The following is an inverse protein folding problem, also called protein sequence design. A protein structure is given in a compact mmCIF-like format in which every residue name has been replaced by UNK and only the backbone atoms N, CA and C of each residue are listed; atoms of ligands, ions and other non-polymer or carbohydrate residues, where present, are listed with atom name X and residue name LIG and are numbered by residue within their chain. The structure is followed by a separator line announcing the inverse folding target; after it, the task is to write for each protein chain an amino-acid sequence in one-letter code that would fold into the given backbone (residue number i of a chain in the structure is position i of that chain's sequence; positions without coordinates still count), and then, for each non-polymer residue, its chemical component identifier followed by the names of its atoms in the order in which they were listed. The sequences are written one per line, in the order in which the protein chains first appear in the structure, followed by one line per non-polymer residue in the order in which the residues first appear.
data_IF_175615362486
#
_entry.id   IF_175615362486
#
_cell.length_a   1.000
_cell.length_b   1.000
_cell.length_c   1.000
_cell.angle_alpha   90.00
_cell.angle_beta   90.00
_cell.angle_gamma   90.00
#
_symmetry.space_group_name_H-M   'P 1'
#
loop_
_entity.id
_entity.type
_entity.pdbx_description
1 polymer ?
#
# COMPACT_ATOMS: atom_id res chain seq x y z
N UNK A 1 -3.22 -8.96 -11.82
CA UNK A 1 -1.66 -9.57 -11.77
C UNK A 1 -0.34 -8.16 -12.24
N UNK A 2 -0.88 -6.68 -11.33
CA UNK A 2 0.31 -6.06 -11.59
C UNK A 2 1.56 -6.52 -11.87
N UNK A 3 2.18 -7.58 -11.34
CA UNK A 3 2.92 -8.29 -11.20
C UNK A 3 3.32 -8.60 -12.75
N UNK A 4 2.63 -8.87 -13.85
CA UNK A 4 2.96 -9.63 -15.05
C UNK A 4 3.51 -8.54 -15.78
N UNK A 5 2.84 -7.20 -15.69
CA UNK A 5 3.17 -6.06 -16.50
C UNK A 5 4.22 -5.01 -16.07
N UNK A 6 4.82 -5.37 -14.66
CA UNK A 6 5.92 -4.31 -14.47
C UNK A 6 7.19 -4.84 -13.58
N UNK A 7 7.41 -6.33 -13.15
CA UNK A 7 7.73 -7.77 -13.12
C UNK A 7 8.14 -7.61 -11.33
N UNK A 8 8.75 -8.51 -11.08
CA UNK A 8 8.72 -8.93 -9.31
C UNK A 8 9.63 -7.65 -8.60
N UNK A 9 10.83 -7.25 -8.99
CA UNK A 9 11.48 -6.59 -8.70
C UNK A 9 10.68 -5.56 -8.58
N UNK A 10 9.95 -4.56 -9.45
CA UNK A 10 9.66 -3.23 -9.20
C UNK A 10 7.78 -3.63 -7.80
N UNK A 11 7.63 -4.77 -8.14
CA UNK A 11 6.70 -4.95 -6.92
C UNK A 11 7.13 -4.68 -5.75
N UNK A 12 8.05 -5.42 -5.64
CA UNK A 12 8.74 -5.15 -4.13
C UNK A 12 9.42 -3.84 -3.94
N UNK A 13 10.12 -3.08 -4.47
CA UNK A 13 11.00 -1.86 -4.94
C UNK A 13 10.59 -1.04 -5.15
N UNK A 14 10.23 -0.21 -6.55
CA UNK A 14 9.99 0.66 -6.78
C UNK A 14 8.54 1.15 -6.27
N UNK A 15 7.94 0.09 -6.76
CA UNK A 15 6.16 0.37 -6.62
C UNK A 15 5.81 0.93 -4.95
N UNK A 16 6.05 0.20 -3.92
CA UNK A 16 6.12 0.66 -2.44
C UNK A 16 6.56 2.34 -2.43
N UNK A 17 7.47 2.95 -2.35
CA UNK A 17 8.25 3.91 -2.55
C UNK A 17 6.96 4.89 -3.29
N UNK A 18 6.93 4.66 -4.58
CA UNK A 18 5.98 5.44 -5.82
C UNK A 18 4.69 5.94 -4.81
N UNK A 19 4.20 4.74 -4.43
CA UNK A 19 2.68 4.69 -4.33
C UNK A 19 2.56 5.15 -2.87
N UNK A 20 3.67 4.83 -1.40
CA UNK A 20 3.37 5.53 -0.07
C UNK A 20 3.85 6.72 -0.45
N UNK A 21 5.29 7.20 -1.10
CA UNK A 21 4.96 8.47 -0.87
C UNK A 21 4.23 9.35 -1.82
N UNK A 22 3.39 8.55 -2.74
CA UNK A 22 2.03 9.58 -3.27
C UNK A 22 0.98 9.68 -2.10
N UNK A 23 0.83 8.55 -1.72
CA UNK A 23 -0.15 8.66 -0.61
C UNK A 23 0.01 9.84 0.21
N UNK A 24 1.21 9.47 1.05
CA UNK A 24 1.51 9.83 2.28
C UNK A 24 1.67 11.44 2.32
N UNK A 25 2.58 11.59 1.29
CA UNK A 25 3.36 12.96 1.24
C UNK A 25 1.73 13.67 0.46
N UNK A 26 1.30 13.67 -0.70
CA UNK A 26 0.52 14.34 -0.61
C UNK A 26 -0.81 14.49 0.09
N UNK A 27 -1.38 13.66 0.84
CA UNK A 27 -1.99 13.62 1.62
C UNK A 27 -1.50 14.72 3.14
N UNK A 28 -0.30 14.80 3.81
CA UNK A 28 0.00 15.22 4.31
C UNK A 28 0.12 17.08 4.08
N UNK A 29 0.50 17.25 3.14
CA UNK A 29 0.93 18.91 2.23
C UNK A 29 -0.46 19.37 1.72
N UNK A 30 -1.40 18.65 2.05
CA UNK A 30 -2.56 18.79 1.22
C UNK A 30 -3.65 18.88 2.32
N UNK A 31 -3.06 18.83 3.62
CA UNK A 31 -4.12 18.58 5.22
C UNK A 31 -5.28 17.85 4.70
N UNK A 32 -5.19 16.56 4.57
CA UNK A 32 -5.83 15.59 3.97
C UNK A 32 -5.69 14.32 5.08
N UNK A 33 -7.00 13.27 5.16
CA UNK A 33 -6.99 12.53 6.08
C UNK A 33 -5.70 11.16 5.27
N UNK A 34 -4.55 10.98 5.76
CA UNK A 34 -3.69 10.31 5.54
C UNK A 34 -3.91 8.51 5.46
N UNK A 35 -4.80 8.62 6.56
CA UNK A 35 -5.75 6.88 6.71
C UNK A 35 -6.74 6.63 5.61
N UNK A 36 -7.53 7.53 5.35
CA UNK A 36 -8.57 7.71 4.24
C UNK A 36 -7.62 7.81 2.76
N UNK A 37 -6.48 7.93 2.66
CA UNK A 37 -6.12 8.09 1.05
C UNK A 37 -5.38 6.85 1.02
N UNK A 38 -4.85 6.57 2.37
CA UNK A 38 -4.54 4.84 2.16
C UNK A 38 -5.52 3.55 1.79
N UNK A 39 -6.62 4.01 2.17
CA UNK A 39 -8.23 3.08 2.26
C UNK A 39 -8.68 3.23 0.53
N UNK A 40 -8.52 4.54 0.30
CA UNK A 40 -8.88 4.78 -0.85
C UNK A 40 -7.87 3.84 -1.96
N UNK A 41 -7.22 4.08 -1.71
CA UNK A 41 -5.99 3.29 -2.75
C UNK A 41 -6.02 1.60 -2.93
N UNK A 42 -6.56 1.16 -1.62
CA UNK A 42 -6.49 -0.03 -1.38
C UNK A 42 -7.96 -0.59 -1.97
N UNK A 43 -8.94 0.72 -1.94
CA UNK A 43 -10.48 -0.18 -2.72
C UNK A 43 -9.61 0.36 -4.20
N UNK A 44 -9.47 1.02 -4.74
CA UNK A 44 -9.10 1.05 -6.39
C UNK A 44 -8.57 0.12 -6.66
N UNK A 45 -7.34 -0.90 -5.87
CA UNK A 45 -6.61 -1.96 -6.48
C UNK A 45 -7.56 -2.96 -6.37
N UNK A 46 -8.72 -2.89 -5.24
CA UNK A 46 -9.40 -4.32 -4.91
C UNK A 46 -10.31 -4.51 -5.94
N UNK A 47 -10.85 -3.07 -6.51
CA UNK A 47 -11.88 -3.13 -7.86
C UNK A 47 -10.98 -3.86 -8.67
N UNK A 48 -9.66 -3.14 -8.70
CA UNK A 48 -8.92 -3.80 -10.27
C UNK A 48 -8.78 -5.03 -10.33
N UNK A 49 -7.99 -5.51 -8.97
CA UNK A 49 -8.03 -7.05 -9.21
C UNK A 49 -9.20 -7.97 -9.24
N UNK A 50 -10.05 -7.30 -8.43
CA UNK A 50 -11.69 -8.16 -9.14
C UNK A 50 -11.80 -8.35 -10.46
N UNK A 51 -11.83 -7.19 -10.97
CA UNK A 51 -12.50 -7.11 -12.24
C UNK A 51 -11.88 -7.85 -13.23
N UNK A 52 -10.24 -7.81 -13.24
CA UNK A 52 -9.15 -8.69 -13.47
C UNK A 52 -9.81 -10.05 -13.66
N UNK A 53 -9.70 -10.80 -12.66
CA UNK A 53 -9.38 -12.27 -11.94
C UNK A 53 -10.62 -12.61 -11.65
N UNK A 54 -11.97 -11.62 -11.59
CA UNK A 54 -12.96 -12.18 -11.03
C UNK A 54 -12.98 -12.94 -9.64
N UNK A 55 -13.82 -14.45 -9.44
CA UNK A 55 -14.00 -14.73 -8.05
C UNK A 55 -12.40 -14.94 -7.39
N UNK A 56 -11.29 -15.39 -8.54
CA UNK A 56 -10.12 -15.80 -7.93
C UNK A 56 -9.33 -14.40 -7.45
N UNK A 57 -10.06 -13.33 -7.84
CA UNK A 57 -8.90 -11.74 -7.67
C UNK A 57 -9.73 -11.60 -5.80
N UNK A 58 -10.42 -12.55 -5.54
CA UNK A 58 -11.28 -11.69 -4.38
C UNK A 58 -10.58 -11.55 -3.04
N UNK A 59 -9.08 -13.10 -3.22
CA UNK A 59 -8.16 -12.74 -1.93
C UNK A 59 -7.39 -11.55 -2.27
N UNK A 60 -6.67 -11.17 -3.00
CA UNK A 60 -6.04 -10.12 -3.78
C UNK A 60 -6.71 -8.66 -3.51
N UNK A 61 -8.05 -8.92 -3.61
CA UNK A 61 -8.86 -7.42 -2.80
C UNK A 61 -8.81 -7.25 -1.70
N UNK A 62 -8.92 -8.28 -0.84
CA UNK A 62 -8.93 -8.34 0.42
C UNK A 62 -7.65 -8.02 0.96
N UNK A 63 -6.70 -8.60 0.18
CA UNK A 63 -5.51 -8.26 0.77
C UNK A 63 -4.94 -6.89 0.08
N UNK A 64 -4.93 -6.46 -0.75
CA UNK A 64 -5.15 -4.93 -1.11
C UNK A 64 -5.54 -3.98 -0.03
N UNK A 65 -7.18 -3.74 0.20
CA UNK A 65 -7.70 -3.24 0.94
C UNK A 65 -6.93 -3.56 2.60
N UNK A 66 -6.71 -4.46 3.15
CA UNK A 66 -6.39 -4.79 4.45
C UNK A 66 -4.67 -4.24 4.68
N UNK A 67 -3.90 -4.61 3.43
CA UNK A 67 -2.49 -3.96 3.32
C UNK A 67 -2.49 -2.44 3.55
N UNK A 68 -3.15 -1.88 2.41
CA UNK A 68 -3.10 -0.41 2.73
C UNK A 68 -3.43 0.67 3.69
N UNK A 69 -5.24 -0.39 4.11
CA UNK A 69 -5.45 0.21 5.60
C UNK A 69 -3.96 0.36 6.67
N UNK A 70 -3.57 -0.87 6.68
CA UNK A 70 -2.14 -1.08 7.39
C UNK A 70 -1.38 -0.17 7.29
N UNK A 71 -0.15 0.04 6.24
CA UNK A 71 -0.05 0.64 6.13
C UNK A 71 -0.33 2.36 6.27
N UNK A 72 -1.21 2.51 5.89
CA UNK A 72 -2.15 3.97 6.64
C UNK A 72 -2.01 4.45 7.97
N UNK A 73 -2.23 3.16 8.51
CA UNK A 73 -2.24 2.95 10.11
C UNK A 73 -0.39 3.04 11.08
N UNK A 74 0.20 2.38 10.15
CA UNK A 74 1.36 2.63 10.55
C UNK A 74 1.99 3.98 10.60
N UNK A 75 1.38 4.27 9.12
CA UNK A 75 2.15 5.98 9.00
C UNK A 75 1.46 7.16 10.19
N UNK A 76 0.19 7.00 10.43
CA UNK A 76 -0.05 8.04 11.05
C UNK A 76 0.57 7.78 12.40
N UNK A 77 0.51 6.03 13.09
CA UNK A 77 0.91 5.94 14.39
C UNK A 77 2.43 6.29 14.33
N UNK A 78 3.41 6.23 13.14
CA UNK A 78 5.09 6.80 13.42
C UNK A 78 4.89 8.26 13.23
N UNK A 79 4.14 9.03 12.82
CA UNK A 79 3.80 10.50 12.39
C UNK A 79 3.20 11.02 13.83
N UNK A 80 2.24 10.82 14.62
CA UNK A 80 1.87 10.99 15.84
C UNK A 80 2.98 10.22 17.14
N UNK A 81 3.87 9.36 17.25
CA UNK A 81 5.21 9.37 18.17
C UNK A 81 6.12 10.16 17.76
N UNK A 82 6.51 10.45 16.77
CA UNK A 82 7.86 10.77 16.46
C UNK A 82 7.77 12.43 15.72
N UNK A 83 6.54 13.06 15.46
CA UNK A 83 6.46 13.90 14.74
C UNK A 83 7.34 14.33 13.26
N UNK A 84 7.59 13.42 12.85
CA UNK A 84 8.79 13.21 11.43
C UNK A 84 7.55 12.49 10.77
N UNK A 85 7.46 13.34 9.48
CA UNK A 85 6.31 12.96 7.76
C UNK A 85 7.49 11.42 7.22
N UNK A 86 9.06 12.01 7.25
CA UNK A 86 9.86 11.39 7.23
C UNK A 86 10.03 9.63 7.68
N UNK A 87 10.52 9.74 8.67
CA UNK A 87 10.04 8.46 9.74
C UNK A 87 8.48 7.99 9.55
N UNK A 88 7.49 8.78 9.39
CA UNK A 88 6.46 8.13 9.11
C UNK A 88 6.28 7.14 7.65
N UNK A 89 6.75 8.19 6.69
CA UNK A 89 6.76 7.20 5.14
C UNK A 89 7.67 6.08 5.69
N UNK A 90 8.95 6.48 6.13
CA UNK A 90 9.92 5.43 5.75
C UNK A 90 9.34 3.92 6.55
N UNK A 91 8.47 3.94 7.51
CA UNK A 91 7.94 3.12 8.04
C UNK A 91 6.49 2.37 7.30
N UNK A 92 5.73 3.24 6.47
CA UNK A 92 4.66 2.83 5.70
C UNK A 92 5.45 2.03 4.74
N UNK A 93 6.55 2.84 4.08
CA UNK A 93 7.15 2.03 2.66
C UNK A 93 7.86 0.31 3.30
N UNK A 94 8.35 0.87 4.63
CA UNK A 94 8.75 -0.96 5.04
C UNK A 94 7.90 -1.90 5.21
N UNK A 95 6.58 -1.03 6.17
CA UNK A 95 5.41 -2.18 6.16
C UNK A 95 5.04 -2.68 4.65
N UNK A 96 4.89 -1.66 3.98
CA UNK A 96 4.53 -2.39 2.35
C UNK A 96 5.30 -3.52 1.82
N UNK A 97 6.46 -3.10 1.68
CA UNK A 97 7.37 -4.30 1.20
C UNK A 97 7.91 -5.63 1.99
N UNK A 98 7.23 -5.45 3.40
CA UNK A 98 7.34 -7.10 3.75
C UNK A 98 5.82 -7.26 3.81
N UNK A 99 4.80 -6.44 3.64
CA UNK A 99 3.65 -7.08 3.07
C UNK A 99 3.79 -8.09 1.44
N UNK A 100 4.24 -7.29 0.68
CA UNK A 100 4.23 -7.62 -0.64
C UNK A 100 4.90 -8.76 -0.80
N UNK A 101 6.60 -8.89 -0.12
CA UNK A 101 7.33 -9.96 0.09
C UNK A 101 6.11 -10.96 0.71
N UNK A 102 5.25 -10.82 1.74
CA UNK A 102 4.82 -12.17 2.40
C UNK A 102 3.94 -12.47 1.67
N UNK A 103 2.99 -11.81 0.80
CA UNK A 103 1.50 -12.01 -0.07
C UNK A 103 2.65 -13.19 -1.07
N UNK A 104 3.72 -12.41 -1.47
CA UNK A 104 4.17 -13.45 -2.84
C UNK A 104 4.72 -14.83 -2.21
N UNK A 105 5.54 -14.61 -1.10
CA UNK A 105 6.44 -15.65 -0.65
C UNK A 105 4.60 -17.17 -0.45
N UNK A 106 3.53 -16.42 0.11
CA UNK A 106 2.46 -17.27 0.86
C UNK A 106 1.79 -17.71 -0.78
N UNK A 107 1.56 -17.12 -1.56
CA UNK A 107 0.61 -17.13 -2.78
C UNK A 107 0.77 -16.88 -4.31
N UNK A 108 2.66 -16.84 -4.60
CA UNK A 108 2.75 -16.80 -6.16
C UNK A 108 3.98 -18.03 -6.03
#
# INVERSE_FOLDING_TARGET
MLIKQIGLQTVITASPVIEEGTKTLLAFFLGADIWAAHVTFGVVEACYDWHQNGRTGLKAALFSIGGHSLFGAVTILLLAVSGSIWLALAAGIMAHVIWNVTVIRIYA
#
